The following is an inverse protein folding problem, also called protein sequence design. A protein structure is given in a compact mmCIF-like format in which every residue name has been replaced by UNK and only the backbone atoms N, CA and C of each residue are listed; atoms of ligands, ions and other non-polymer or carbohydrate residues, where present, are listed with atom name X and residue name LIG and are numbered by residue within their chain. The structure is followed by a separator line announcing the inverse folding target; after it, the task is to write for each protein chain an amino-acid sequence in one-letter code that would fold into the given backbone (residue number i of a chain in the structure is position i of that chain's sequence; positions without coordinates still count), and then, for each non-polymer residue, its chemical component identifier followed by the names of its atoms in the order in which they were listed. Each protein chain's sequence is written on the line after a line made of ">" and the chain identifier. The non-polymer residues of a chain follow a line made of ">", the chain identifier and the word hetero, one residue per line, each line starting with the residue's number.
data_IF_428539317879
#
_entry.id   IF_428539317879
#
_cell.length_a   1.000
_cell.length_b   1.000
_cell.length_c   1.000
_cell.angle_alpha   90.00
_cell.angle_beta   90.00
_cell.angle_gamma   90.00
#
_symmetry.space_group_name_H-M   'P 1'
#
loop_
_entity.id
_entity.type
_entity.pdbx_description
1 polymer ?
#
# COMPACT_ATOMS: atom_id res chain seq x y z
N UNK A 1 -22.73 24.24 14.08
CA UNK A 1 -22.26 23.11 13.29
C UNK A 1 -22.33 24.33 11.66
N UNK A 2 -23.29 25.52 11.44
CA UNK A 2 -23.30 25.64 9.56
C UNK A 2 -22.48 26.58 9.36
N UNK A 3 -21.39 27.24 9.80
CA UNK A 3 -20.70 27.72 9.18
C UNK A 3 -19.77 26.85 7.56
N UNK A 4 -19.05 26.37 8.44
CA UNK A 4 -18.19 25.15 7.84
C UNK A 4 -18.61 24.34 6.59
N UNK A 5 -20.19 24.20 6.55
CA UNK A 5 -20.91 23.79 5.13
C UNK A 5 -20.68 24.74 4.57
N UNK A 6 -21.50 25.92 4.73
CA UNK A 6 -21.66 26.95 3.69
C UNK A 6 -20.52 27.47 2.80
N UNK A 7 -18.76 27.29 3.84
CA UNK A 7 -17.76 27.60 3.21
C UNK A 7 -17.38 26.63 2.07
N UNK A 8 -17.52 25.31 2.62
CA UNK A 8 -17.37 24.54 1.36
C UNK A 8 -17.98 24.36 -0.02
N UNK A 9 -19.21 24.70 0.14
CA UNK A 9 -19.95 24.99 -1.15
C UNK A 9 -19.94 26.14 -2.21
N UNK A 10 -19.02 27.52 -1.31
CA UNK A 10 -18.83 28.65 -1.95
C UNK A 10 -17.53 28.37 -2.68
N UNK A 11 -16.58 27.49 -1.75
CA UNK A 11 -15.05 27.08 -2.71
C UNK A 11 -15.47 26.49 -3.54
N UNK A 12 -16.35 25.43 -3.56
CA UNK A 12 -16.81 24.34 -4.96
C UNK A 12 -17.80 25.07 -6.07
N UNK A 13 -18.43 26.18 -5.48
CA UNK A 13 -19.01 27.17 -6.65
C UNK A 13 -17.86 28.24 -7.35
N UNK A 14 -16.95 28.48 -6.76
CA UNK A 14 -15.84 29.05 -7.12
C UNK A 14 -14.27 27.71 -8.32
N UNK A 15 -14.71 27.42 -7.61
CA UNK A 15 -13.50 26.45 -8.69
C UNK A 15 -14.43 25.50 -9.70
N UNK A 16 -15.85 25.83 -10.01
CA UNK A 16 -16.52 25.47 -10.79
C UNK A 16 -16.54 26.79 -11.99
N UNK A 17 -16.79 28.06 -11.16
CA UNK A 17 -16.89 29.01 -12.37
C UNK A 17 -15.43 29.17 -12.65
N UNK A 18 -14.17 28.91 -12.23
CA UNK A 18 -12.56 29.37 -12.84
C UNK A 18 -12.92 28.19 -14.07
N UNK A 19 -13.01 26.75 -13.89
CA UNK A 19 -13.03 25.59 -15.01
C UNK A 19 -13.88 25.93 -16.08
N UNK A 20 -15.21 26.90 -15.86
CA UNK A 20 -15.90 27.28 -17.19
C UNK A 20 -15.56 28.35 -17.19
N UNK A 21 -14.88 29.30 -17.25
CA UNK A 21 -14.00 30.79 -17.28
C UNK A 21 -12.49 30.63 -18.04
N UNK A 22 -12.06 29.30 -17.73
CA UNK A 22 -10.84 29.07 -18.22
C UNK A 22 -10.99 28.27 -19.67
N UNK A 23 -11.73 27.19 -19.81
CA UNK A 23 -12.38 27.00 -21.04
C UNK A 23 -12.82 27.64 -22.11
N UNK A 24 -12.24 28.70 -22.45
CA UNK A 24 -12.14 29.53 -23.70
C UNK A 24 -13.21 28.78 -24.54
N UNK A 25 -14.44 28.32 -24.64
CA UNK A 25 -15.00 27.54 -25.63
C UNK A 25 -15.48 28.76 -26.95
N UNK A 26 -15.04 28.45 -27.84
CA UNK A 26 -14.63 29.09 -29.13
C UNK A 26 -15.76 28.53 -29.76
N UNK A 27 -17.10 29.64 -29.79
CA UNK A 27 -18.23 29.73 -30.36
C UNK A 27 -17.65 29.35 -31.51
N UNK A 28 -18.11 28.40 -32.58
CA UNK A 28 -18.21 28.90 -33.93
C UNK A 28 -19.10 29.60 -34.57
N UNK A 29 -18.01 30.73 -35.35
CA UNK A 29 -18.98 32.24 -35.74
C UNK A 29 -20.59 31.64 -36.02
N UNK A 30 -21.53 32.13 -36.24
CA UNK A 30 -22.90 31.79 -37.01
C UNK A 30 -22.90 31.74 -38.26
N UNK A 31 -22.87 30.67 -38.51
CA UNK A 31 -22.86 30.16 -40.00
C UNK A 31 -23.69 31.29 -40.97
N UNK A 32 -22.68 32.21 -41.76
CA UNK A 32 -23.77 33.40 -42.67
C UNK A 32 -24.86 32.36 -43.57
N UNK A 33 -25.79 32.31 -43.76
CA UNK A 33 -26.63 31.39 -44.15
C UNK A 33 -27.06 32.76 -45.79
N UNK A 34 -26.01 32.12 -46.99
CA UNK A 34 -26.79 32.78 -48.23
C UNK A 34 -27.96 32.55 -49.39
N UNK A 35 -28.51 33.33 -48.19
CA UNK A 35 -30.49 33.64 -48.65
C UNK A 35 -30.53 33.71 -50.52
N UNK A 36 -29.73 34.42 -50.71
CA UNK A 36 -29.54 34.53 -52.08
C UNK A 36 -29.60 33.78 -52.91
N UNK A 37 -30.32 32.26 -52.76
CA UNK A 37 -29.92 31.17 -53.82
C UNK A 37 -31.31 30.65 -54.14
N UNK A 38 -32.49 31.46 -53.86
CA UNK A 38 -33.73 31.15 -53.64
C UNK A 38 -34.53 32.55 -54.61
N UNK A 39 -33.66 33.57 -54.68
CA UNK A 39 -34.59 34.90 -54.81
C UNK A 39 -34.12 35.90 -56.17
N UNK A 40 -33.36 35.40 -56.98
CA UNK A 40 -32.82 35.56 -58.40
C UNK A 40 -33.41 35.27 -59.55
N UNK A 41 -34.56 35.33 -60.19
CA UNK A 41 -35.24 35.74 -61.46
C UNK A 41 -34.73 36.50 -62.41
N UNK A 42 -33.97 36.12 -63.42
CA UNK A 42 -34.07 36.70 -64.57
C UNK A 42 -33.45 38.17 -65.02
N UNK A 43 -32.22 38.28 -65.85
CA UNK A 43 -32.16 39.20 -67.32
C UNK A 43 -31.87 38.49 -68.59
N UNK A 44 -31.78 39.30 -69.05
CA UNK A 44 -32.19 38.73 -70.67
C UNK A 44 -30.78 37.95 -71.86
N UNK A 45 -30.57 37.44 -72.23
CA UNK A 45 -30.29 37.38 -74.02
C UNK A 45 -30.77 36.87 -74.69
N UNK A 46 -30.70 37.64 -76.01
CA UNK A 46 -31.16 37.14 -77.43
C UNK A 46 -30.14 36.08 -77.95
N UNK A 47 -30.87 35.45 -79.29
CA UNK A 47 -30.73 33.99 -79.62
C UNK A 47 -29.46 33.85 -80.49
N UNK A 48 -29.28 32.62 -80.90
CA UNK A 48 -28.77 32.04 -82.18
C UNK A 48 -29.63 31.14 -83.07
N UNK A 49 -29.61 31.36 -83.78
CA UNK A 49 -30.59 30.35 -85.33
C UNK A 49 -30.53 29.26 -85.46
N UNK A 50 -31.85 29.28 -85.91
CA UNK A 50 -32.45 27.58 -86.00
C UNK A 50 -31.28 26.78 -87.53
N UNK A 51 -31.48 25.41 -87.03
CA UNK A 51 -31.76 24.63 -88.54
C UNK A 51 -33.03 23.58 -87.99
N UNK A 52 -33.60 22.57 -88.91
CA UNK A 52 -35.12 22.87 -89.50
C UNK A 52 -35.94 21.87 -88.92
N UNK A 53 -37.44 21.80 -89.01
CA UNK A 53 -38.90 21.11 -88.48
C UNK A 53 -39.05 19.86 -89.10
N UNK A 54 -39.52 18.62 -88.23
CA UNK A 54 -40.91 18.28 -88.51
C UNK A 54 -41.04 17.10 -87.65
N UNK A 55 -42.63 16.91 -87.18
CA UNK A 55 -43.86 17.70 -86.98
C UNK A 55 -44.42 17.05 -86.10
N UNK A 56 -45.31 17.92 -84.91
CA UNK A 56 -45.70 17.48 -83.73
C UNK A 56 -46.49 16.24 -83.61
N UNK A 57 -46.13 15.70 -82.76
CA UNK A 57 -47.39 14.29 -81.62
C UNK A 57 -47.96 14.93 -81.06
N UNK A 58 -49.36 14.64 -81.11
CA UNK A 58 -50.65 15.66 -80.07
C UNK A 58 -50.38 14.92 -78.98
N UNK A 59 -50.48 15.90 -77.66
CA UNK A 59 -50.72 16.03 -76.75
C UNK A 59 -52.61 15.77 -76.09
N UNK A 60 -52.51 14.75 -76.06
CA UNK A 60 -53.76 14.98 -75.10
C UNK A 60 -53.94 15.18 -74.31
N UNK A 61 -55.00 16.74 -74.01
CA UNK A 61 -55.80 17.15 -72.87
C UNK A 61 -56.77 16.69 -72.65
N UNK A 62 -56.75 15.77 -71.37
CA UNK A 62 -57.39 15.53 -70.35
C UNK A 62 -58.27 16.43 -69.52
N UNK A 63 -59.03 17.05 -69.70
CA UNK A 63 -60.12 17.83 -69.06
C UNK A 63 -60.74 17.18 -67.87
N UNK A 64 -60.09 17.28 -66.87
CA UNK A 64 -60.55 16.59 -65.67
C UNK A 64 -60.80 18.00 -64.57
N UNK A 65 -62.05 17.72 -64.18
CA UNK A 65 -62.94 19.09 -63.38
C UNK A 65 -61.70 19.37 -62.52
N UNK A 66 -62.14 20.58 -61.78
CA UNK A 66 -61.14 20.77 -60.37
C UNK A 66 -61.14 20.44 -59.26
N UNK A 67 -62.62 19.40 -58.73
CA UNK A 67 -63.03 18.87 -57.87
C UNK A 67 -62.22 17.05 -57.75
N UNK A 68 -62.03 16.38 -59.23
CA UNK A 68 -61.28 15.47 -59.19
C UNK A 68 -59.41 15.69 -59.21
N UNK A 69 -59.75 17.29 -59.68
CA UNK A 69 -58.06 17.10 -59.28
C UNK A 69 -57.67 17.59 -58.20
N UNK A 70 -58.51 18.09 -57.28
CA UNK A 70 -58.24 18.56 -55.95
C UNK A 70 -58.31 17.18 -55.33
N UNK A 71 -59.42 16.16 -55.10
CA UNK A 71 -59.18 15.14 -54.66
C UNK A 71 -57.72 13.98 -54.97
N UNK A 72 -57.40 14.15 -56.03
CA UNK A 72 -56.07 13.91 -56.83
C UNK A 72 -54.89 13.87 -56.00
N UNK A 73 -54.62 15.51 -55.83
CA UNK A 73 -53.84 15.84 -54.83
C UNK A 73 -53.73 16.02 -53.65
N UNK A 74 -55.04 15.65 -52.74
CA UNK A 74 -54.98 15.03 -51.22
C UNK A 74 -55.23 13.48 -51.31
N UNK A 75 -54.90 12.80 -52.27
CA UNK A 75 -55.13 11.05 -52.32
C UNK A 75 -53.61 11.31 -52.25
N UNK A 76 -52.94 11.86 -53.14
CA UNK A 76 -51.17 11.90 -53.37
C UNK A 76 -50.25 12.40 -52.00
N UNK A 77 -51.11 13.12 -51.57
CA UNK A 77 -50.15 14.10 -50.34
C UNK A 77 -50.13 13.09 -48.92
N UNK A 78 -51.92 12.44 -48.86
CA UNK A 78 -51.91 11.89 -47.67
C UNK A 78 -51.37 10.32 -47.94
N UNK A 79 -50.93 9.84 -48.77
CA UNK A 79 -49.73 8.77 -49.38
C UNK A 79 -48.66 9.08 -49.00
N UNK A 80 -47.93 9.58 -49.55
CA UNK A 80 -46.69 10.91 -49.36
C UNK A 80 -46.82 10.70 -47.61
N UNK A 81 -47.59 11.21 -46.72
CA UNK A 81 -47.32 11.93 -45.35
C UNK A 81 -47.40 10.50 -44.54
N UNK A 82 -48.50 9.55 -45.38
CA UNK A 82 -48.33 7.92 -44.94
C UNK A 82 -47.39 7.57 -45.14
N UNK A 83 -46.62 7.83 -46.06
CA UNK A 83 -44.67 6.76 -46.26
C UNK A 83 -44.12 7.46 -44.88
N UNK A 84 -44.09 9.47 -45.03
CA UNK A 84 -43.06 9.72 -44.46
C UNK A 84 -43.32 9.21 -42.81
N UNK A 85 -44.64 9.32 -42.39
CA UNK A 85 -44.84 8.81 -40.64
C UNK A 85 -44.48 7.42 -40.70
N UNK A 86 -44.67 6.32 -41.83
CA UNK A 86 -44.80 5.00 -41.23
C UNK A 86 -42.99 4.85 -41.65
N UNK A 87 -42.17 5.70 -42.06
CA UNK A 87 -40.66 5.92 -42.80
C UNK A 87 -40.19 6.48 -40.59
N UNK A 88 -40.35 7.61 -40.36
CA UNK A 88 -40.44 8.40 -39.21
C UNK A 88 -40.34 7.09 -38.13
N UNK A 89 -41.45 6.71 -38.26
CA UNK A 89 -41.91 5.82 -36.84
C UNK A 89 -41.06 4.24 -36.93
N UNK A 90 -40.36 3.54 -38.21
CA UNK A 90 -39.14 2.60 -38.46
C UNK A 90 -38.43 3.42 -37.89
N UNK A 91 -38.12 4.15 -37.95
CA UNK A 91 -36.65 5.40 -37.89
C UNK A 91 -36.58 5.56 -36.13
N UNK A 92 -37.67 5.85 -36.27
CA UNK A 92 -37.70 5.76 -34.26
C UNK A 92 -37.78 4.16 -33.36
N UNK A 93 -38.51 3.30 -33.95
CA UNK A 93 -38.05 2.44 -33.27
C UNK A 93 -36.91 1.45 -33.75
N UNK A 94 -36.26 1.77 -34.82
CA UNK A 94 -35.05 1.54 -34.42
C UNK A 94 -34.02 2.23 -33.82
N UNK A 95 -34.32 3.25 -33.78
CA UNK A 95 -33.24 4.45 -32.36
C UNK A 95 -34.00 4.31 -31.15
N UNK A 96 -34.90 3.65 -30.92
CA UNK A 96 -35.64 3.21 -29.46
C UNK A 96 -34.51 1.67 -29.53
N UNK A 97 -34.77 0.75 -29.86
CA UNK A 97 -34.04 -0.58 -29.91
C UNK A 97 -32.40 -0.57 -29.71
N UNK A 98 -31.93 0.45 -30.71
CA UNK A 98 -30.61 0.51 -30.67
C UNK A 98 -30.34 0.75 -28.88
N UNK A 99 -30.84 2.37 -28.61
CA UNK A 99 -30.70 3.01 -27.43
C UNK A 99 -31.29 1.54 -26.00
N UNK A 100 -31.89 0.57 -26.14
CA UNK A 100 -32.18 -0.16 -25.49
C UNK A 100 -31.33 -0.99 -25.16
N UNK A 101 -30.88 -1.86 -26.67
CA UNK A 101 -29.79 -2.48 -26.78
C UNK A 101 -28.32 -1.72 -25.65
N UNK A 102 -28.04 -0.86 -25.97
CA UNK A 102 -26.96 0.39 -25.30
C UNK A 102 -27.32 0.04 -24.16
N UNK A 103 -28.49 0.39 -23.67
CA UNK A 103 -28.53 0.45 -22.43
C UNK A 103 -28.74 -0.84 -21.41
N UNK A 104 -29.05 -2.05 -22.07
CA UNK A 104 -28.60 -3.46 -21.19
C UNK A 104 -27.18 -3.79 -21.59
N UNK A 105 -26.61 -3.00 -22.22
CA UNK A 105 -25.14 -3.23 -22.89
C UNK A 105 -24.27 -3.14 -21.72
N UNK A 106 -24.60 -1.46 -21.49
CA UNK A 106 -23.76 -0.98 -20.40
C UNK A 106 -24.63 -1.28 -18.65
N UNK A 107 -25.08 -1.65 -18.49
CA UNK A 107 -26.09 -2.57 -16.97
C UNK A 107 -25.37 -3.61 -17.22
N UNK A 108 -25.42 -4.63 -18.00
CA UNK A 108 -24.71 -5.73 -18.04
C UNK A 108 -22.94 -5.90 -18.00
N UNK A 109 -22.65 -4.48 -18.30
CA UNK A 109 -21.02 -4.28 -17.97
C UNK A 109 -20.71 -3.56 -16.51
N UNK A 110 -21.82 -2.69 -16.45
CA UNK A 110 -21.73 -1.94 -14.96
C UNK A 110 -21.92 -3.22 -13.70
N UNK A 111 -22.46 -4.02 -14.16
CA UNK A 111 -23.00 -5.25 -12.94
C UNK A 111 -22.17 -6.42 -13.15
N UNK A 112 -21.34 -6.54 -14.13
CA UNK A 112 -20.12 -7.25 -14.25
C UNK A 112 -18.93 -6.40 -13.44
N UNK A 113 -18.71 -5.83 -13.69
CA UNK A 113 -17.91 -4.73 -13.30
C UNK A 113 -18.09 -4.93 -11.67
N UNK A 114 -19.31 -4.71 -11.27
CA UNK A 114 -19.26 -4.62 -9.97
C UNK A 114 -19.54 -6.11 -9.14
N UNK A 115 -19.60 -6.92 -10.27
CA UNK A 115 -19.28 -8.84 -9.67
C UNK A 115 -17.88 -8.91 -9.25
N UNK A 116 -17.28 -8.31 -10.41
CA UNK A 116 -15.58 -8.50 -10.45
C UNK A 116 -15.22 -7.61 -8.92
N UNK A 117 -15.57 -6.46 -8.87
CA UNK A 117 -15.34 -6.08 -7.82
C UNK A 117 -14.65 -6.68 -6.49
N UNK A 118 -16.27 -6.95 -6.04
CA UNK A 118 -16.48 -7.40 -5.14
C UNK A 118 -15.74 -8.78 -4.91
N UNK A 119 -15.87 -9.68 -6.15
CA UNK A 119 -14.93 -10.95 -6.01
C UNK A 119 -13.37 -10.98 -6.15
N UNK A 120 -12.71 -9.68 -6.68
CA UNK A 120 -11.41 -9.15 -6.16
C UNK A 120 -10.99 -8.60 -4.53
N UNK A 121 -12.49 -8.11 -4.06
CA UNK A 121 -11.99 -7.56 -2.61
C UNK A 121 -11.81 -8.99 -1.79
N UNK A 122 -12.93 -9.86 -2.08
CA UNK A 122 -13.19 -10.97 -1.05
C UNK A 122 -11.03 -11.91 -1.51
N UNK A 123 -11.07 -11.76 -2.51
CA UNK A 123 -10.20 -12.78 -2.88
C UNK A 123 -9.08 -11.91 -2.31
N UNK A 124 -8.77 -10.90 -2.38
CA UNK A 124 -7.59 -10.37 -1.86
C UNK A 124 -7.94 -10.19 -0.02
N UNK A 125 -9.19 -10.11 0.34
CA UNK A 125 -9.25 -9.90 1.89
C UNK A 125 -8.59 -11.31 2.19
N UNK A 126 -8.91 -12.36 1.32
CA UNK A 126 -8.74 -14.00 1.79
C UNK A 126 -7.15 -14.07 1.51
N UNK A 127 -6.55 -13.91 0.53
CA UNK A 127 -4.95 -13.34 0.14
C UNK A 127 -4.21 -12.98 1.57
N UNK A 128 -5.02 -11.80 1.86
CA UNK A 128 -4.32 -11.20 2.92
C UNK A 128 -4.65 -12.20 4.53
N UNK A 129 -5.80 -12.42 4.53
CA UNK A 129 -5.98 -13.39 5.82
C UNK A 129 -4.97 -14.61 5.62
N UNK A 130 -4.75 -15.31 4.49
CA UNK A 130 -3.28 -16.34 4.32
C UNK A 130 -2.39 -16.19 4.65
N UNK A 131 -1.95 -14.86 3.76
CA UNK A 131 -0.78 -14.41 4.57
C UNK A 131 -0.45 -14.20 5.75
N UNK A 132 -1.23 -13.45 6.51
CA UNK A 132 -1.40 -13.52 8.09
C UNK A 132 -0.92 -14.94 8.96
N UNK A 133 -1.88 -15.71 8.22
CA UNK A 133 -1.91 -17.17 9.07
C UNK A 133 -0.29 -17.88 9.00
N UNK A 134 0.29 -17.60 6.84
CA UNK A 134 0.94 -17.91 7.15
C UNK A 134 2.14 -17.52 7.50
N UNK A 135 2.46 -16.15 7.62
CA UNK A 135 3.57 -15.42 8.55
C UNK A 135 3.44 -15.97 10.09
N UNK A 136 2.18 -16.07 10.67
CA UNK A 136 2.29 -17.00 12.03
C UNK A 136 2.75 -17.67 12.46
N UNK A 137 2.57 -18.87 11.15
CA UNK A 137 2.51 -20.27 11.30
C UNK A 137 4.38 -20.02 11.22
N UNK A 138 4.77 -19.41 10.15
CA UNK A 138 6.51 -19.85 10.30
C UNK A 138 7.10 -19.08 11.44
N UNK A 139 6.15 -17.93 12.11
CA UNK A 139 7.47 -17.47 13.32
C UNK A 139 6.71 -18.54 14.70
N UNK A 140 5.44 -19.37 14.61
CA UNK A 140 5.49 -20.02 15.58
C UNK A 140 6.60 -21.34 15.13
N UNK A 141 7.13 -21.70 14.00
CA UNK A 141 7.72 -23.10 13.84
C UNK A 141 9.13 -22.62 14.02
N UNK A 142 9.46 -21.35 13.76
CA UNK A 142 10.48 -20.67 14.10
C UNK A 142 11.09 -20.45 15.82
N UNK A 143 9.85 -19.83 16.52
CA UNK A 143 9.86 -20.06 17.42
C UNK A 143 10.03 -21.33 18.36
N UNK A 144 9.26 -22.73 17.78
CA UNK A 144 9.69 -24.15 18.11
C UNK A 144 11.14 -24.43 17.78
N UNK A 145 11.54 -24.24 16.67
CA UNK A 145 12.70 -24.73 16.50
C UNK A 145 14.08 -23.57 17.34
N UNK A 146 13.27 -22.70 18.16
CA UNK A 146 14.18 -21.72 18.45
C UNK A 146 14.15 -22.57 20.01
N UNK A 147 12.92 -23.10 20.51
CA UNK A 147 13.26 -23.39 21.80
C UNK A 147 13.87 -24.51 21.94
N UNK A 148 13.99 -25.43 20.62
CA UNK A 148 14.55 -27.10 20.93
C UNK A 148 15.89 -26.61 20.92
N UNK A 149 16.34 -25.80 20.30
CA UNK A 149 17.78 -25.29 20.34
C UNK A 149 18.24 -24.53 21.61
N UNK A 150 17.38 -23.83 22.28
CA UNK A 150 17.65 -23.46 23.53
C UNK A 150 17.56 -24.76 24.83
N UNK A 151 16.52 -25.73 24.38
CA UNK A 151 16.52 -26.07 25.36
C UNK A 151 17.93 -27.51 25.00
N UNK A 152 18.13 -27.85 23.97
CA UNK A 152 19.46 -28.84 23.61
C UNK A 152 20.86 -27.82 24.38
N UNK A 153 20.79 -26.61 24.20
CA UNK A 153 21.73 -25.70 24.97
C UNK A 153 22.00 -25.65 26.35
N UNK A 154 20.65 -26.07 27.01
CA UNK A 154 20.86 -25.77 28.45
C UNK A 154 19.93 -24.31 28.98
N UNK A 155 19.53 -23.83 27.69
CA UNK A 155 18.88 -22.63 28.47
C UNK A 155 17.73 -22.14 28.74
N UNK A 156 16.67 -21.40 29.49
CA UNK A 156 15.82 -21.08 29.33
C UNK A 156 14.76 -20.86 28.08
N UNK A 157 13.93 -21.54 27.48
CA UNK A 157 12.96 -21.57 26.58
C UNK A 157 11.97 -19.93 26.43
N UNK A 158 11.86 -19.23 27.91
CA UNK A 158 11.39 -17.88 28.19
C UNK A 158 12.06 -16.77 26.89
N UNK A 159 13.57 -17.07 26.59
CA UNK A 159 14.37 -16.45 25.60
C UNK A 159 14.05 -16.55 24.30
N UNK A 160 13.53 -17.73 24.04
CA UNK A 160 12.69 -17.89 22.58
C UNK A 160 12.24 -16.48 21.78
N UNK A 161 11.77 -16.03 22.84
CA UNK A 161 10.98 -14.73 22.01
C UNK A 161 11.59 -13.49 21.61
N UNK A 162 12.72 -13.39 22.72
CA UNK A 162 14.11 -12.23 22.67
C UNK A 162 15.22 -12.51 21.10
N UNK A 163 15.14 -13.70 21.46
CA UNK A 163 16.18 -14.45 20.61
C UNK A 163 16.15 -14.54 19.21
N UNK A 164 14.25 -14.87 18.53
CA UNK A 164 13.99 -14.65 17.45
C UNK A 164 14.38 -13.61 16.22
N UNK A 165 15.22 -14.11 15.36
CA UNK A 165 15.33 -12.91 13.96
C UNK A 165 15.07 -13.76 12.66
N UNK A 166 14.84 -12.91 11.60
CA UNK A 166 14.57 -13.52 10.45
C UNK A 166 14.61 -14.67 10.27
N UNK A 167 15.80 -15.44 10.47
CA UNK A 167 15.98 -16.64 9.77
C UNK A 167 16.70 -17.41 11.15
N UNK A 168 16.75 -18.92 10.92
CA UNK A 168 16.82 -19.98 12.31
C UNK A 168 18.74 -19.75 11.82
N UNK A 169 19.14 -19.33 10.63
CA UNK A 169 20.69 -19.22 11.57
C UNK A 169 20.90 -18.11 12.22
N UNK A 170 20.22 -17.08 12.04
CA UNK A 170 21.03 -15.80 12.89
C UNK A 170 20.36 -16.15 13.93
N UNK A 171 18.91 -16.74 14.64
CA UNK A 171 18.47 -17.30 15.77
C UNK A 171 19.51 -17.99 16.19
N UNK A 172 20.00 -18.94 15.73
CA UNK A 172 21.23 -19.64 16.65
C UNK A 172 22.48 -18.96 16.74
N UNK A 173 22.60 -18.19 16.01
CA UNK A 173 24.23 -17.25 16.36
C UNK A 173 23.56 -16.36 17.94
N UNK A 174 22.31 -16.03 17.74
CA UNK A 174 22.21 -14.89 18.85
C UNK A 174 22.08 -16.18 19.95
N UNK A 175 21.61 -17.29 19.63
CA UNK A 175 21.62 -18.28 21.28
C UNK A 175 22.92 -18.74 21.79
N UNK A 176 23.56 -18.73 20.57
CA UNK A 176 24.93 -18.80 20.55
C UNK A 176 25.72 -17.57 21.23
N UNK A 177 25.78 -16.74 20.97
CA UNK A 177 26.37 -15.15 21.66
C UNK A 177 25.62 -15.59 23.37
N UNK A 178 24.43 -15.70 23.13
CA UNK A 178 23.61 -15.11 24.60
C UNK A 178 24.05 -16.34 25.83
N UNK A 179 24.28 -17.69 24.69
CA UNK A 179 24.96 -18.54 26.18
C UNK A 179 26.72 -18.63 26.53
N UNK A 180 27.24 -18.01 25.60
CA UNK A 180 28.54 -17.93 26.14
C UNK A 180 28.61 -16.80 27.17
N UNK A 181 27.76 -15.66 27.20
CA UNK A 181 27.97 -14.39 27.93
C UNK A 181 27.16 -14.75 28.71
N UNK A 182 25.93 -15.96 28.89
CA UNK A 182 25.55 -16.55 30.29
C UNK A 182 26.69 -17.82 31.27
N UNK A 183 27.09 -18.17 30.43
CA UNK A 183 27.96 -19.10 31.26
C UNK A 183 29.25 -18.18 31.50
N UNK A 184 29.70 -17.45 30.73
CA UNK A 184 30.81 -16.47 31.72
C UNK A 184 30.09 -15.84 32.91
N UNK A 185 29.16 -15.36 32.67
CA UNK A 185 28.08 -14.45 34.00
C UNK A 185 28.04 -15.38 35.16
N UNK A 186 27.66 -16.86 34.76
CA UNK A 186 26.97 -17.71 35.94
C UNK A 186 28.56 -17.99 36.33
N UNK A 187 29.71 -18.46 35.52
CA UNK A 187 30.89 -18.79 36.33
C UNK A 187 31.84 -17.79 36.88
N UNK A 188 31.23 -16.69 36.57
CA UNK A 188 31.87 -15.32 37.36
C UNK A 188 31.44 -15.18 38.72
N UNK A 189 29.96 -15.67 38.63
CA UNK A 189 28.83 -14.99 40.13
C UNK A 189 29.31 -16.64 40.60
N UNK A 190 29.63 -17.86 40.40
CA UNK A 190 30.28 -18.78 41.28
C UNK A 190 31.30 -18.44 41.51
N UNK A 191 32.14 -18.14 41.25
CA UNK A 191 33.85 -17.94 41.42
C UNK A 191 33.67 -16.91 42.69
N UNK A 192 32.78 -15.91 42.78
CA UNK A 192 32.59 -14.90 43.53
C UNK A 192 31.85 -15.35 44.77
N UNK A 193 30.79 -16.40 44.29
CA UNK A 193 30.06 -17.16 45.60
C UNK A 193 31.07 -18.14 46.47
N UNK A 194 31.82 -19.09 45.51
CA UNK A 194 32.83 -20.28 45.89
C UNK A 194 34.24 -18.94 46.44
N UNK A 195 34.34 -17.72 46.58
CA UNK A 195 35.36 -17.54 47.26
C UNK A 195 34.93 -16.92 48.69
N UNK A 196 35.11 -18.15 49.31
CA UNK A 196 34.35 -18.61 50.90
C UNK A 196 35.23 -17.11 51.43
N UNK A 197 34.44 -16.22 52.48
CA UNK A 197 35.55 -15.37 53.22
C UNK A 197 36.18 -15.57 53.45
N UNK A 198 37.29 -14.70 53.71
CA UNK A 198 38.61 -15.12 54.08
C UNK A 198 38.18 -15.66 55.41
N UNK A 199 38.64 -17.06 55.68
CA UNK A 199 38.49 -16.92 57.08
C UNK A 199 39.52 -15.96 58.29
N UNK A 200 38.92 -15.63 59.11
CA UNK A 200 39.23 -14.41 59.77
C UNK A 200 40.77 -15.18 60.32
N UNK A 201 41.62 -14.36 59.87
CA UNK A 201 42.68 -14.62 60.08
C UNK A 201 43.36 -14.97 61.36
N UNK A 202 43.31 -16.44 61.38
CA UNK A 202 43.14 -17.21 62.86
C UNK A 202 44.24 -16.40 63.71
N UNK A 203 44.23 -15.56 64.63
CA UNK A 203 44.92 -14.38 64.93
C UNK A 203 46.38 -14.83 65.16
N UNK A 204 47.33 -14.85 64.54
CA UNK A 204 48.67 -15.04 64.82
C UNK A 204 48.99 -13.32 64.86
N UNK A 205 48.62 -13.13 65.59
CA UNK A 205 49.32 -11.72 66.35
C UNK A 205 50.37 -11.71 66.44
N UNK A 206 50.78 -10.89 64.97
CA UNK A 206 52.29 -10.50 64.95
C UNK A 206 52.42 -9.08 66.32
N UNK A 207 52.85 -9.62 67.30
CA UNK A 207 53.11 -9.04 68.18
C UNK A 207 54.61 -9.21 68.15
N UNK A 208 54.66 -8.54 67.87
CA UNK A 208 56.22 -7.56 67.77
C UNK A 208 57.57 -8.44 69.12
N UNK A 209 56.90 -9.58 69.10
CA UNK A 209 57.77 -9.92 70.34
C UNK A 209 59.00 -10.88 69.88
N UNK A 210 59.67 -10.46 70.90
CA UNK A 210 61.28 -10.85 70.38
C UNK A 210 61.28 -12.60 70.62
N UNK A 211 61.84 -13.66 69.76
CA UNK A 211 61.69 -15.22 69.66
C UNK A 211 62.61 -15.61 70.40
N UNK A 212 63.41 -14.76 71.29
CA UNK A 212 64.47 -14.87 71.80
C UNK A 212 64.11 -14.67 74.06
N UNK A 213 63.01 -14.27 73.55
CA UNK A 213 62.43 -13.67 74.91
C UNK A 213 62.01 -14.78 75.75
N UNK A 214 61.84 -14.95 76.96
CA UNK A 214 61.49 -16.04 77.87
C UNK A 214 59.83 -16.36 78.26
N UNK A 215 59.36 -15.86 77.03
CA UNK A 215 57.73 -15.42 77.17
C UNK A 215 57.26 -16.28 76.11
N UNK A 216 57.81 -15.93 74.84
CA UNK A 216 57.92 -16.27 73.33
C UNK A 216 58.66 -16.47 72.64
N UNK A 217 59.43 -17.72 73.17
CA UNK A 217 60.18 -18.42 72.22
C UNK A 217 60.02 -19.55 71.19
N UNK A 218 61.00 -18.79 69.93
CA UNK A 218 60.30 -19.63 68.82
C UNK A 218 61.44 -19.93 68.29
N UNK A 219 61.32 -21.45 67.58
CA UNK A 219 63.07 -21.86 67.65
C UNK A 219 62.93 -22.06 65.78
N UNK A 220 61.53 -22.02 65.27
CA UNK A 220 61.43 -22.26 63.74
C UNK A 220 61.47 -20.27 63.49
N UNK A 221 61.28 -19.71 64.18
CA UNK A 221 61.82 -17.89 64.01
C UNK A 221 62.77 -17.58 64.05
N UNK A 222 63.41 -18.12 65.01
CA UNK A 222 64.49 -17.97 64.82
C UNK A 222 65.86 -18.93 64.18
N UNK A 223 65.20 -19.97 63.85
CA UNK A 223 66.28 -20.90 62.60
C UNK A 223 65.68 -19.73 61.23
N UNK A 224 64.78 -18.98 60.70
CA UNK A 224 64.22 -17.97 59.94
C UNK A 224 65.05 -16.88 59.93
N UNK A 225 65.06 -16.11 60.79
CA UNK A 225 65.86 -15.26 61.50
C UNK A 225 67.54 -15.00 61.47
N UNK A 226 68.14 -16.43 61.37
CA UNK A 226 69.52 -16.34 61.30
C UNK A 226 70.18 -16.33 59.87
N UNK A 227 69.17 -17.15 59.02
CA UNK A 227 69.22 -17.32 57.27
C UNK A 227 68.99 -16.47 57.33
N UNK A 228 67.43 -15.11 57.22
CA UNK A 228 67.47 -13.97 56.69
C UNK A 228 67.75 -12.61 57.24
N UNK A 229 67.75 -12.94 58.12
CA UNK A 229 68.77 -11.75 59.25
C UNK A 229 69.46 -12.40 60.19
N UNK A 230 71.23 -12.44 59.91
CA UNK A 230 71.75 -12.79 60.57
C UNK A 230 72.05 -11.51 61.90
N UNK A 231 72.22 -10.16 61.51
CA UNK A 231 72.26 -9.29 62.30
C UNK A 231 71.18 -8.74 63.03
N UNK A 232 70.05 -8.56 62.74
CA UNK A 232 68.57 -9.01 63.67
C UNK A 232 68.67 -9.92 64.67
N UNK A 233 69.08 -11.25 64.32
CA UNK A 233 69.27 -12.42 65.10
C UNK A 233 70.06 -12.23 65.92
N UNK A 234 71.22 -11.43 66.02
CA UNK A 234 72.28 -11.60 67.31
C UNK A 234 71.52 -10.24 68.21
N UNK A 235 70.85 -9.14 67.12
CA UNK A 235 70.20 -7.92 68.29
C UNK A 235 69.36 -8.25 69.35
N UNK A 236 68.23 -9.13 68.85
CA UNK A 236 67.40 -9.77 69.60
C UNK A 236 67.71 -10.81 70.44
N UNK A 237 68.39 -11.77 69.96
CA UNK A 237 69.03 -12.52 71.05
C UNK A 237 69.63 -11.89 72.44
N UNK A 238 70.56 -10.93 71.88
CA UNK A 238 71.18 -9.77 73.16
C UNK A 238 70.65 -8.92 74.05
N UNK A 239 69.62 -8.71 73.50
CA UNK A 239 68.16 -8.12 73.93
C UNK A 239 67.34 -8.55 75.26
N UNK A 240 67.03 -10.21 74.68
CA UNK A 240 66.99 -11.42 75.44
C UNK A 240 67.39 -11.68 76.67
N UNK A 241 68.95 -11.37 76.57
CA UNK A 241 69.79 -12.01 77.69
C UNK A 241 70.15 -10.93 78.93
N UNK A 242 69.42 -9.63 78.57
CA UNK A 242 69.71 -8.22 79.18
C UNK A 242 68.56 -8.76 80.55
#
# INVERSE_FOLDING_TARGET
>A
MCGKRRMNMKNKLEKMKNVIDSKKLKFPEPLKLNLQFFAESGDPQDPPADPPADPPTDPKKLELTEEELQRKIESESDRKLASALSKKQQEWDAQLQTKIDEAIKEQKRLSKLSEEERKNEELEQREKDLQKRLAELERKELRADAVADLKEKGLPSEFADFLLAENAEKTLENINSLKKTFDDAVNAKVKEALRQDTPPAGGSSLTNKNPFSKEHFNLTEQGRLLRENPELYKKLKAEANK
#
